data_IF_334298977860
#
_entry.id   IF_334298977860
#
_cell.length_a   1.000
_cell.length_b   1.000
_cell.length_c   1.000
_cell.angle_alpha   90.00
_cell.angle_beta   90.00
_cell.angle_gamma   90.00
#
_symmetry.space_group_name_H-M   'P 1'
#
loop_
_entity.id
_entity.type
_entity.pdbx_description
1 polymer ?
#
# COMPACT_ATOMS: atom_id res chain seq x y z
N UNK A 1 15.18 -18.66 -20.77
CA UNK A 1 16.94 -19.10 -20.18
C UNK A 1 16.92 -19.57 -19.46
N UNK A 2 17.90 -20.73 -18.70
CA UNK A 2 17.94 -21.49 -17.82
C UNK A 2 18.20 -20.76 -16.49
N UNK A 3 17.84 -20.55 -15.35
CA UNK A 3 18.20 -19.66 -14.17
C UNK A 3 19.34 -20.61 -13.52
N UNK A 4 20.91 -20.35 -14.07
CA UNK A 4 22.08 -20.86 -13.19
C UNK A 4 21.63 -21.22 -11.47
N UNK A 5 20.79 -20.16 -10.89
CA UNK A 5 20.66 -20.46 -9.26
C UNK A 5 19.04 -20.25 -8.94
N UNK A 6 17.86 -21.23 -9.07
CA UNK A 6 16.88 -21.30 -8.88
C UNK A 6 16.72 -21.03 -7.68
N UNK A 7 15.87 -20.50 -6.94
CA UNK A 7 14.85 -19.67 -6.07
C UNK A 7 13.93 -21.24 -5.08
N UNK A 8 14.32 -20.89 -4.15
CA UNK A 8 13.70 -21.59 -2.82
C UNK A 8 12.91 -21.77 -2.97
N UNK A 9 12.01 -20.31 -2.89
CA UNK A 9 10.32 -20.58 -3.26
C UNK A 9 10.40 -21.05 -5.00
N UNK A 10 8.58 -21.91 -4.97
CA UNK A 10 8.06 -22.49 -6.23
C UNK A 10 6.73 -21.98 -5.66
N UNK A 11 6.21 -21.51 -7.36
CA UNK A 11 6.96 -21.73 -8.28
C UNK A 11 7.88 -20.42 -8.79
N UNK A 12 7.93 -19.24 -8.14
CA UNK A 12 8.93 -18.29 -7.68
C UNK A 12 8.57 -17.22 -6.11
N UNK A 13 9.59 -16.56 -5.81
CA UNK A 13 9.11 -15.79 -4.44
C UNK A 13 8.01 -14.77 -4.60
N UNK A 14 6.75 -14.97 -3.71
CA UNK A 14 6.06 -13.82 -4.21
C UNK A 14 5.96 -12.48 -4.74
N UNK A 15 5.39 -12.24 -5.16
CA UNK A 15 5.74 -10.61 -5.80
C UNK A 15 3.99 -9.60 -5.56
N UNK A 16 4.68 -8.19 -4.41
CA UNK A 16 3.98 -7.81 -4.10
C UNK A 16 3.67 -6.60 -4.69
N UNK A 17 3.00 -5.92 -4.87
CA UNK A 17 2.92 -4.67 -5.74
C UNK A 17 1.76 -3.53 -5.14
N UNK A 18 1.83 -2.38 -5.30
CA UNK A 18 0.92 -1.31 -5.12
C UNK A 18 1.08 -0.11 -5.97
N UNK A 19 0.28 0.50 -6.16
CA UNK A 19 -0.69 1.30 -6.70
C UNK A 19 -1.90 1.51 -7.12
N UNK A 20 -2.38 2.79 -6.90
CA UNK A 20 -3.86 3.14 -7.03
C UNK A 20 -4.40 4.10 -8.34
N UNK A 21 -3.21 4.16 -9.42
CA UNK A 21 -3.75 4.74 -10.60
C UNK A 21 -3.92 3.33 -11.75
N UNK A 22 -5.23 3.75 -12.46
CA UNK A 22 -5.52 2.65 -13.46
C UNK A 22 -4.56 1.59 -14.27
N UNK A 23 -3.49 2.45 -14.23
CA UNK A 23 -2.06 1.89 -15.21
C UNK A 23 -1.69 1.02 -14.21
N UNK A 24 -1.47 1.45 -12.87
CA UNK A 24 -1.06 0.59 -11.86
C UNK A 24 -1.69 -0.62 -11.41
N UNK A 25 -3.12 -0.49 -11.04
CA UNK A 25 -4.25 -1.53 -11.10
C UNK A 25 -4.20 -2.95 -11.99
N UNK A 26 -3.73 -2.66 -13.35
CA UNK A 26 -3.80 -3.19 -14.40
C UNK A 26 -2.75 -4.20 -14.28
N UNK A 27 -1.56 -3.27 -13.72
CA UNK A 27 -0.28 -4.06 -13.72
C UNK A 27 -0.23 -5.04 -12.26
N UNK A 28 -1.20 -4.84 -11.52
CA UNK A 28 -0.93 -5.38 -10.23
C UNK A 28 -1.64 -6.50 -10.76
N UNK A 29 -2.86 -6.79 -10.99
CA UNK A 29 -4.29 -7.43 -11.13
C UNK A 29 -3.36 -8.57 -12.07
N UNK A 30 -2.17 -8.60 -13.75
CA UNK A 30 -1.53 -9.20 -14.26
C UNK A 30 -0.49 -10.00 -13.67
N UNK A 31 0.30 -9.53 -12.71
CA UNK A 31 1.88 -9.41 -12.49
C UNK A 31 1.87 -9.80 -11.07
N UNK A 32 1.02 -9.23 -10.35
CA UNK A 32 1.60 -9.30 -8.68
C UNK A 32 0.59 -10.94 -8.49
N UNK A 33 1.18 -11.46 -7.07
CA UNK A 33 0.48 -12.25 -6.32
C UNK A 33 -0.25 -11.42 -4.90
N UNK A 34 -0.08 -10.19 -4.27
CA UNK A 34 -0.68 -9.62 -4.02
C UNK A 34 -0.95 -8.17 -4.16
N UNK A 35 -2.22 -7.72 -4.04
CA UNK A 35 -2.06 -6.24 -4.02
C UNK A 35 -1.76 -5.40 -2.70
N UNK A 36 -0.60 -4.68 -2.50
CA UNK A 36 -0.81 -3.33 -1.66
C UNK A 36 -1.38 -2.06 -1.82
N UNK A 37 -2.48 -1.97 -0.59
CA UNK A 37 -2.97 -0.50 -0.16
C UNK A 37 -2.49 0.18 0.40
N UNK A 38 -2.69 1.62 0.62
CA UNK A 38 -2.55 2.52 1.21
C UNK A 38 -3.62 2.37 2.67
N UNK A 39 -3.16 2.80 3.77
CA UNK A 39 -4.63 3.24 4.79
C UNK A 39 -5.44 4.68 4.34
N UNK A 40 -6.19 4.04 3.80
CA UNK A 40 -7.05 4.96 3.51
C UNK A 40 -8.74 4.76 3.98
N UNK A 41 -9.91 5.43 4.05
CA UNK A 41 -10.80 5.08 4.89
C UNK A 41 -11.36 3.67 4.41
N UNK A 42 -12.37 2.87 5.26
CA UNK A 42 -12.50 1.60 4.84
C UNK A 42 -13.28 1.68 3.59
N UNK A 43 -14.10 1.89 3.05
CA UNK A 43 -15.01 2.38 2.24
C UNK A 43 -14.16 2.61 0.57
N UNK A 44 -13.30 3.16 1.22
CA UNK A 44 -12.10 3.29 -0.39
C UNK A 44 -11.18 2.43 -0.75
N UNK A 45 -10.96 2.00 0.74
CA UNK A 45 -10.19 0.72 0.40
C UNK A 45 -10.75 -0.39 -0.28
N UNK A 46 -12.20 -0.66 0.27
CA UNK A 46 -12.66 -1.49 -0.32
C UNK A 46 -13.04 -1.36 -1.83
N UNK A 47 -13.59 0.16 -2.59
CA UNK A 47 -13.48 0.06 -3.85
C UNK A 47 -12.39 -0.15 -4.71
N UNK A 48 -11.23 -0.13 -4.16
CA UNK A 48 -9.94 -0.69 -4.96
C UNK A 48 -10.03 -2.09 -4.62
N UNK A 49 -9.75 -2.90 -3.32
CA UNK A 49 -9.98 -4.27 -3.61
C UNK A 49 -10.97 -5.30 -4.75
N UNK A 50 -12.29 -3.94 -4.90
CA UNK A 50 -13.24 -5.06 -5.78
C UNK A 50 -12.66 -4.83 -7.28
N UNK A 51 -12.00 -3.14 -7.26
CA UNK A 51 -11.74 -3.47 -8.87
C UNK A 51 -10.41 -4.04 -9.36
N UNK A 52 -9.61 -3.97 -8.44
CA UNK A 52 -7.98 -5.24 -8.45
C UNK A 52 -8.92 -6.46 -9.02
N UNK A 53 -9.94 -6.95 -7.96
CA UNK A 53 -10.09 -8.10 -7.91
C UNK A 53 -10.83 -8.39 -9.00
N UNK A 54 -11.75 -7.66 -9.45
CA UNK A 54 -12.73 -7.88 -10.93
C UNK A 54 -11.34 -7.55 -12.49
N UNK A 55 -10.33 -7.13 -11.87
CA UNK A 55 -8.91 -7.09 -13.11
C UNK A 55 -8.32 -8.29 -12.72
N UNK A 56 -8.54 -8.58 -11.79
CA UNK A 56 -7.34 -10.02 -11.89
C UNK A 56 -8.77 -11.60 -12.66
N UNK A 57 -9.99 -11.29 -12.26
CA UNK A 57 -10.78 -12.51 -12.53
C UNK A 57 -10.72 -12.32 -14.10
N UNK A 58 -10.73 -11.02 -15.23
CA UNK A 58 -10.97 -10.89 -16.07
C UNK A 58 -9.43 -11.95 -16.80
N UNK A 59 -8.74 -11.68 -15.96
CA UNK A 59 -7.43 -12.38 -16.31
C UNK A 59 -6.87 -14.00 -16.05
N UNK A 60 -8.01 -14.49 -15.67
CA UNK A 60 -8.23 -15.78 -14.91
C UNK A 60 -7.27 -16.00 -14.17
N UNK A 61 -7.16 -15.01 -12.90
CA UNK A 61 -6.42 -14.84 -11.63
C UNK A 61 -6.92 -14.40 -10.55
N UNK A 62 -6.15 -15.35 -9.52
CA UNK A 62 -6.38 -14.55 -8.14
C UNK A 62 -5.73 -13.93 -7.40
N UNK A 63 -5.64 -12.93 -6.67
CA UNK A 63 -4.90 -12.04 -6.12
C UNK A 63 -5.47 -11.82 -4.77
N UNK A 64 -3.95 -11.90 -3.78
CA UNK A 64 -4.41 -11.07 -2.17
C UNK A 64 -3.94 -9.99 -1.42
N UNK A 65 -4.76 -9.63 -0.74
CA UNK A 65 -4.63 -8.24 -0.78
C UNK A 65 -3.67 -8.07 0.66
N UNK A 66 -3.42 -6.49 0.97
CA UNK A 66 -2.47 -6.24 2.25
C UNK A 66 -2.60 -4.73 2.28
N UNK A 67 -2.78 -4.14 3.30
CA UNK A 67 -2.94 -2.98 3.60
C UNK A 67 -1.11 -2.43 4.60
N UNK A 68 -1.09 -1.04 4.00
CA UNK A 68 0.07 -0.35 4.67
C UNK A 68 -0.25 0.32 5.34
N UNK A 69 -0.49 0.47 7.01
CA UNK A 69 -0.78 0.73 8.19
C UNK A 69 0.12 1.36 9.24
N UNK A 70 0.03 2.78 9.68
CA UNK A 70 1.25 2.70 10.49
C UNK A 70 0.29 2.69 11.79
N UNK A 71 0.80 2.18 13.28
CA UNK A 71 0.00 1.83 13.85
C UNK A 71 1.04 2.39 15.04
N UNK A 72 0.08 3.28 16.16
CA UNK A 72 0.61 3.74 17.38
C UNK A 72 -0.15 3.12 18.42
N UNK A 73 0.06 1.86 19.06
CA UNK A 73 -0.47 1.17 20.22
C UNK A 73 0.58 1.56 21.84
N UNK A 74 -0.65 2.10 22.54
CA UNK A 74 -0.15 2.38 24.00
C UNK A 74 -1.30 1.36 24.84
N UNK A 75 -1.11 1.86 26.39
CA UNK A 75 -1.74 1.15 27.23
C UNK A 75 -3.47 1.84 27.04
N UNK A 76 -3.21 3.02 26.86
CA UNK A 76 -4.74 4.19 26.62
C UNK A 76 -4.27 4.89 25.40
N UNK A 77 -6.18 5.39 25.31
CA UNK A 77 -6.33 5.78 23.88
C UNK A 77 -5.25 7.27 24.03
N UNK A 78 -5.29 7.81 25.19
CA UNK A 78 -4.73 9.69 25.57
C UNK A 78 -2.97 9.05 25.28
N UNK A 79 -2.30 8.81 25.57
CA UNK A 79 -1.30 7.72 25.63
C UNK A 79 -0.75 7.63 24.02
N UNK A 80 -1.65 7.15 23.30
CA UNK A 80 -1.56 6.96 21.76
C UNK A 80 -1.53 8.17 21.03
N UNK A 81 -2.61 9.28 21.30
CA UNK A 81 -2.63 10.24 20.80
C UNK A 81 -1.25 11.41 21.51
N UNK A 82 -0.62 11.37 22.71
CA UNK A 82 0.48 11.97 22.67
C UNK A 82 1.56 11.44 22.54
N UNK A 83 1.31 10.30 21.99
CA UNK A 83 2.69 9.85 21.06
C UNK A 83 2.93 10.17 19.98
N UNK A 84 1.53 10.04 19.18
CA UNK A 84 1.18 10.56 17.49
C UNK A 84 1.72 12.05 17.43
N UNK A 85 1.14 12.66 18.54
CA UNK A 85 1.50 14.35 18.34
C UNK A 85 3.61 14.29 18.85
N UNK A 86 3.74 13.61 19.71
CA UNK A 86 5.28 13.72 19.79
C UNK A 86 6.44 13.28 18.58
N UNK A 87 5.28 12.43 17.99
CA UNK A 87 6.36 12.04 16.67
C UNK A 87 6.55 12.32 15.38
N UNK A 88 5.41 14.19 15.71
CA UNK A 88 5.47 14.72 14.26
C UNK A 88 5.57 16.38 15.23
N UNK A 89 5.99 16.27 16.38
CA UNK A 89 6.79 17.79 17.53
C UNK A 89 7.39 18.47 16.39
N UNK A 90 7.98 18.35 15.75
CA UNK A 90 9.51 18.86 14.49
C UNK A 90 8.84 18.79 13.17
N UNK A 91 7.65 18.44 13.31
CA UNK A 91 7.00 19.00 11.57
C UNK A 91 6.38 20.20 11.97
N UNK A 92 7.28 21.33 11.47
CA UNK A 92 6.46 22.73 11.89
C UNK A 92 5.81 23.44 10.59
N UNK A 93 5.18 24.50 10.81
CA UNK A 93 4.09 24.77 9.78
C UNK A 93 4.87 25.48 8.23
N UNK A 94 6.38 25.85 8.71
CA UNK A 94 6.92 26.10 7.67
C UNK A 94 7.61 25.23 6.71
N UNK A 95 7.60 24.12 7.28
CA UNK A 95 7.95 22.95 6.71
C UNK A 95 6.52 21.97 5.86
N UNK A 96 5.89 22.01 6.44
CA UNK A 96 4.41 21.79 5.72
C UNK A 96 4.64 23.21 4.38
N UNK A 97 4.14 24.15 4.71
CA UNK A 97 3.91 24.88 3.89
C UNK A 97 4.86 24.88 2.42
N UNK A 98 6.24 24.79 2.96
CA UNK A 98 7.00 24.17 1.50
C UNK A 98 7.37 23.11 1.23
N UNK A 99 6.83 22.17 1.32
CA UNK A 99 6.46 20.66 1.00
C UNK A 99 5.02 21.14 -0.11
N UNK A 100 3.81 21.33 0.51
CA UNK A 100 2.76 21.78 -0.23
C UNK A 100 3.01 22.42 -1.45
N UNK A 101 3.74 23.90 -1.23
CA UNK A 101 4.35 24.51 -2.86
C UNK A 101 5.44 23.89 -3.41
N UNK A 102 5.54 22.98 -3.42
CA UNK A 102 6.66 22.01 -4.25
C UNK A 102 6.22 20.89 -4.28
N UNK A 103 5.02 20.84 -3.90
CA UNK A 103 4.22 19.20 -4.59
C UNK A 103 2.48 19.91 -5.37
N UNK A 104 2.56 20.83 -4.96
CA UNK A 104 1.22 21.77 -6.45
C UNK A 104 2.06 22.44 -7.63
N UNK A 105 3.14 22.08 -7.91
CA UNK A 105 4.01 22.12 -9.23
C UNK A 105 3.84 21.10 -10.11
#
# INVERSE_FOLDING_TARGET
SKVVFPPVQIPYPPIYFGGSSAAGKEVAAKHSDVYLTWGEPPEQVKEKIEEVRKLAEEKGRTVRFGIRLHVIVRETEEEAWEEAERLIQYVDNETIELAQKTFAR
#
